data_IF_200817104297
#
_entry.id   IF_200817104297
#
_cell.length_a   1.000
_cell.length_b   1.000
_cell.length_c   1.000
_cell.angle_alpha   90.00
_cell.angle_beta   90.00
_cell.angle_gamma   90.00
#
_symmetry.space_group_name_H-M   'P 1'
#
loop_
_entity.id
_entity.type
_entity.pdbx_description
1 polymer ?
#
# COMPACT_ATOMS: atom_id res chain seq x y z
N UNK A 1 -1.34 -6.23 77.60
CA UNK A 1 -0.90 -7.28 76.64
C UNK A 1 -1.65 -6.75 75.17
N UNK A 2 -2.38 -6.58 74.87
CA UNK A 2 -3.49 -6.51 74.07
C UNK A 2 -2.93 -5.73 72.86
N UNK A 3 -2.94 -4.26 73.20
CA UNK A 3 -2.64 -3.24 71.97
C UNK A 3 -1.23 -3.33 71.12
N UNK A 4 -0.14 -4.28 71.81
CA UNK A 4 1.27 -4.68 71.11
C UNK A 4 0.77 -5.80 69.99
N UNK A 5 0.28 -6.81 70.64
CA UNK A 5 -0.11 -7.70 69.74
C UNK A 5 -0.55 -7.46 67.99
N UNK A 6 -1.99 -6.15 68.43
CA UNK A 6 -2.55 -6.04 67.37
C UNK A 6 -1.76 -4.91 66.58
N UNK A 7 -1.25 -4.38 66.96
CA UNK A 7 -0.22 -3.45 66.46
C UNK A 7 0.98 -4.16 65.44
N UNK A 8 1.55 -5.46 65.86
CA UNK A 8 1.99 -6.51 65.11
C UNK A 8 1.47 -6.78 64.13
N UNK A 9 0.35 -7.59 64.41
CA UNK A 9 -0.50 -7.93 63.15
C UNK A 9 -0.92 -7.34 61.86
N UNK A 10 -1.52 -5.86 62.10
CA UNK A 10 -1.14 -4.79 61.78
C UNK A 10 -0.02 -4.98 60.59
N UNK A 11 1.32 -4.54 61.32
CA UNK A 11 2.27 -4.58 60.05
C UNK A 11 2.50 -5.51 59.30
N UNK A 12 2.34 -6.64 60.01
CA UNK A 12 2.42 -8.05 59.13
C UNK A 12 1.72 -7.95 58.06
N UNK A 13 0.52 -7.48 58.21
CA UNK A 13 -0.29 -7.81 57.54
C UNK A 13 -0.29 -6.25 56.00
N UNK A 14 -0.16 -5.22 56.49
CA UNK A 14 0.86 -4.72 55.34
C UNK A 14 1.96 -4.77 55.08
N UNK A 15 3.16 -5.45 55.70
CA UNK A 15 4.52 -6.00 54.98
C UNK A 15 3.57 -7.24 53.78
N UNK A 16 2.90 -8.15 54.09
CA UNK A 16 2.43 -8.98 53.15
C UNK A 16 1.28 -8.35 52.00
N UNK A 17 0.26 -7.42 52.22
CA UNK A 17 -0.09 -6.54 51.24
C UNK A 17 0.87 -6.08 50.38
N UNK A 18 2.06 -5.04 50.84
CA UNK A 18 3.14 -4.96 49.83
C UNK A 18 3.72 -5.53 49.25
N UNK A 19 4.18 -6.53 49.59
CA UNK A 19 4.66 -7.89 49.23
C UNK A 19 3.81 -8.37 47.81
N UNK A 20 2.82 -8.87 47.73
CA UNK A 20 1.67 -9.21 46.82
C UNK A 20 1.54 -8.12 45.83
N UNK A 21 1.13 -6.55 46.58
CA UNK A 21 1.43 -5.81 45.32
C UNK A 21 2.85 -5.82 44.53
N UNK A 22 3.79 -5.69 45.52
CA UNK A 22 5.19 -6.00 44.50
C UNK A 22 5.07 -6.69 43.49
N UNK A 23 5.10 -8.58 43.46
CA UNK A 23 4.79 -9.41 42.85
C UNK A 23 3.37 -9.60 41.62
N UNK A 24 2.69 -8.90 42.23
CA UNK A 24 1.57 -8.68 41.17
C UNK A 24 2.00 -7.55 40.06
N UNK A 25 2.47 -6.66 40.38
CA UNK A 25 3.08 -5.81 39.45
C UNK A 25 4.61 -6.12 38.59
N UNK A 26 5.18 -7.32 39.70
CA UNK A 26 6.43 -7.96 38.85
C UNK A 26 5.77 -8.96 37.49
N UNK A 27 4.78 -9.59 38.05
CA UNK A 27 3.92 -10.65 37.39
C UNK A 27 3.11 -9.73 36.54
N UNK A 28 2.44 -8.95 36.45
CA UNK A 28 1.77 -8.05 34.98
C UNK A 28 3.02 -6.89 34.26
N UNK A 29 4.57 -7.03 34.77
CA UNK A 29 5.49 -6.45 33.68
C UNK A 29 6.24 -7.80 32.85
N UNK A 30 5.68 -8.85 33.76
CA UNK A 30 6.42 -9.94 32.82
C UNK A 30 5.42 -10.36 31.81
N UNK A 31 4.01 -10.39 31.81
CA UNK A 31 3.26 -10.68 31.43
C UNK A 31 3.07 -9.62 30.22
N UNK A 32 3.09 -8.16 29.89
CA UNK A 32 3.37 -7.20 29.19
C UNK A 32 4.47 -7.17 28.29
N UNK A 33 5.48 -7.82 28.87
CA UNK A 33 6.71 -8.08 27.83
C UNK A 33 6.40 -9.77 27.04
N UNK A 34 6.15 -10.62 28.01
CA UNK A 34 5.33 -11.80 26.86
C UNK A 34 4.29 -11.26 25.75
N UNK A 35 3.21 -10.39 25.62
CA UNK A 35 2.52 -9.70 24.90
C UNK A 35 2.91 -9.12 24.11
N UNK A 36 3.61 -8.28 24.48
CA UNK A 36 4.15 -7.71 23.40
C UNK A 36 5.50 -8.24 22.33
N UNK A 37 5.97 -9.24 23.32
CA UNK A 37 6.71 -10.24 22.27
C UNK A 37 5.94 -11.04 21.12
N UNK A 38 4.78 -11.51 21.86
CA UNK A 38 3.81 -12.54 20.62
C UNK A 38 3.16 -11.81 19.86
N UNK A 39 2.72 -10.35 20.08
CA UNK A 39 2.48 -9.70 19.11
C UNK A 39 3.05 -8.48 18.31
N UNK A 40 3.79 -8.34 18.77
CA UNK A 40 5.04 -7.93 17.91
C UNK A 40 5.09 -7.82 16.37
N UNK A 41 4.70 -6.69 15.85
CA UNK A 41 4.56 -6.54 14.10
C UNK A 41 5.62 -5.85 13.54
N UNK A 42 6.19 -5.70 12.12
CA UNK A 42 6.06 -4.63 11.65
C UNK A 42 5.59 -3.57 11.06
N UNK A 43 5.86 -3.33 10.35
CA UNK A 43 4.99 -1.46 10.04
C UNK A 43 4.13 -2.33 8.74
N UNK A 44 4.11 -2.99 7.95
CA UNK A 44 3.18 -4.46 6.79
C UNK A 44 1.89 -5.07 7.89
N UNK A 45 2.36 -4.90 9.07
CA UNK A 45 1.55 -6.08 10.21
C UNK A 45 1.77 -7.30 10.12
N UNK A 46 2.56 -7.63 9.84
CA UNK A 46 3.11 -8.99 9.77
C UNK A 46 4.06 -9.78 11.32
N UNK A 47 3.37 -10.55 11.90
CA UNK A 47 3.86 -11.17 13.14
C UNK A 47 5.38 -11.29 13.03
N UNK A 48 6.26 -10.93 14.23
CA UNK A 48 7.84 -10.89 14.25
C UNK A 48 8.04 -11.88 15.64
N UNK A 49 8.82 -12.97 15.20
CA UNK A 49 9.35 -13.41 16.59
C UNK A 49 9.82 -12.63 17.10
N UNK A 50 10.26 -13.03 18.72
CA UNK A 50 10.94 -12.60 19.94
C UNK A 50 12.09 -11.87 19.03
N UNK A 51 12.88 -12.54 18.53
CA UNK A 51 14.47 -13.01 17.91
C UNK A 51 14.26 -11.68 17.00
N UNK A 52 13.61 -11.59 15.78
CA UNK A 52 13.68 -10.52 14.83
C UNK A 52 13.07 -9.26 15.08
N UNK A 53 12.26 -8.93 16.57
CA UNK A 53 11.97 -7.61 17.21
C UNK A 53 13.14 -7.48 17.55
N UNK A 54 14.06 -8.19 18.51
CA UNK A 54 14.78 -7.69 19.12
C UNK A 54 16.50 -7.46 18.24
N UNK A 55 16.20 -8.02 16.64
CA UNK A 55 17.15 -7.61 15.93
C UNK A 55 17.20 -6.71 15.16
N UNK A 56 15.89 -6.05 14.94
CA UNK A 56 15.26 -4.91 14.23
C UNK A 56 15.46 -3.86 15.22
N UNK A 57 15.45 -3.79 16.49
CA UNK A 57 15.49 -2.64 17.45
C UNK A 57 16.72 -2.27 17.59
N UNK A 58 17.36 -3.51 17.99
CA UNK A 58 18.95 -3.68 17.66
C UNK A 58 19.64 -2.42 16.64
N UNK A 59 19.32 -3.01 15.35
CA UNK A 59 19.44 -2.48 14.26
C UNK A 59 19.35 -1.28 13.94
N UNK A 60 18.34 -0.28 15.17
CA UNK A 60 17.64 1.15 15.15
C UNK A 60 16.63 1.31 14.16
N UNK A 61 15.88 -0.13 13.99
CA UNK A 61 14.64 -0.06 13.50
C UNK A 61 13.64 0.06 14.45
N UNK A 62 12.54 1.44 14.32
CA UNK A 62 11.44 1.50 15.22
C UNK A 62 10.21 0.45 15.26
N UNK A 63 9.90 -0.65 15.63
CA UNK A 63 8.82 -1.30 15.54
C UNK A 63 7.13 -0.36 16.13
N UNK A 64 5.87 -0.78 15.53
CA UNK A 64 5.21 -0.28 15.74
C UNK A 64 4.70 -1.27 17.68
N UNK A 65 3.96 -0.36 17.48
CA UNK A 65 3.66 -0.78 19.61
C UNK A 65 2.59 -1.48 19.68
N UNK A 66 2.58 -2.27 20.54
CA UNK A 66 1.41 -3.45 20.07
C UNK A 66 0.13 -2.63 20.93
N UNK A 67 -1.07 -3.14 20.26
CA UNK A 67 -2.14 -2.46 20.87
C UNK A 67 -2.75 -2.44 22.38
N UNK A 68 -2.96 -1.65 23.18
CA UNK A 68 -3.28 -1.15 24.56
C UNK A 68 -1.99 -0.52 25.14
N UNK A 69 -0.89 -0.05 24.47
CA UNK A 69 0.15 0.57 25.38
C UNK A 69 -0.41 1.80 25.73
N UNK A 70 -0.24 2.28 27.88
CA UNK A 70 -1.00 3.00 27.86
C UNK A 70 -0.30 4.51 27.56
N UNK A 71 1.28 4.59 27.21
CA UNK A 71 2.39 5.57 27.21
C UNK A 71 3.43 5.43 26.38
N UNK A 72 3.28 6.21 25.06
CA UNK A 72 4.23 6.60 24.19
C UNK A 72 5.21 7.08 25.06
N UNK A 73 5.96 6.86 25.46
CA UNK A 73 6.96 7.62 26.29
C UNK A 73 7.87 8.45 25.32
N UNK A 74 7.75 10.16 26.18
CA UNK A 74 9.16 10.78 25.16
C UNK A 74 9.86 10.53 24.57
N UNK A 75 10.63 9.59 25.39
CA UNK A 75 11.98 9.13 24.89
C UNK A 75 11.31 8.46 23.09
N UNK A 76 10.30 7.78 23.15
CA UNK A 76 9.60 6.96 21.59
C UNK A 76 9.50 8.07 20.63
N UNK A 77 8.92 8.71 21.15
CA UNK A 77 9.13 10.18 19.91
C UNK A 77 10.33 10.67 19.52
N UNK A 78 11.09 11.54 20.86
CA UNK A 78 12.62 11.60 20.64
C UNK A 78 13.57 10.88 19.39
N UNK A 79 13.51 9.34 19.47
CA UNK A 79 13.76 8.55 18.97
C UNK A 79 13.55 8.60 17.47
N UNK A 80 11.92 8.59 17.06
CA UNK A 80 11.59 8.71 15.63
C UNK A 80 11.65 10.17 15.44
N UNK A 81 12.02 10.81 16.16
CA UNK A 81 12.38 12.07 15.11
C UNK A 81 14.07 12.67 14.94
N UNK A 82 14.58 11.82 15.57
CA UNK A 82 15.50 11.74 15.44
C UNK A 82 16.59 11.24 14.30
N UNK A 83 15.89 9.48 14.00
CA UNK A 83 15.91 8.95 13.31
C UNK A 83 15.42 9.66 11.48
N UNK A 84 14.57 10.57 11.64
CA UNK A 84 13.91 11.04 10.23
C UNK A 84 14.77 12.27 10.09
N UNK A 85 15.34 12.55 11.41
CA UNK A 85 16.34 13.85 11.02
C UNK A 85 17.60 13.28 10.51
N UNK A 86 18.05 12.05 10.83
CA UNK A 86 19.55 11.76 9.98
C UNK A 86 18.77 11.18 8.79
N UNK A 87 17.96 10.53 8.35
CA UNK A 87 16.91 10.32 6.75
C UNK A 87 17.27 11.03 5.96
N UNK A 88 16.45 12.38 6.48
CA UNK A 88 16.46 13.96 6.31
C UNK A 88 18.32 14.70 5.53
N UNK A 89 18.79 14.13 6.89
CA UNK A 89 20.82 15.01 6.46
C UNK A 89 21.44 13.84 5.29
N UNK A 90 20.96 12.50 5.16
CA UNK A 90 21.65 11.84 4.36
C UNK A 90 20.89 11.85 2.36
N UNK A 91 20.15 12.48 2.25
CA UNK A 91 19.04 12.51 1.22
C UNK A 91 19.11 14.47 0.74
N UNK A 92 20.02 14.89 1.55
CA UNK A 92 20.49 16.38 1.52
C UNK A 92 22.86 16.41 1.31
N UNK A 93 22.74 15.65 0.14
CA UNK A 93 24.20 15.81 -0.13
C UNK A 93 23.72 16.62 -1.32
N UNK A 94 24.79 17.81 -1.35
CA UNK A 94 24.93 18.66 -2.63
C UNK A 94 25.74 18.48 -3.47
N UNK A 95 25.17 18.20 -4.89
CA UNK A 95 25.64 18.27 -5.72
C UNK A 95 26.40 19.38 -6.43
N UNK A 96 27.56 19.43 -6.42
CA UNK A 96 28.15 20.43 -6.52
C UNK A 96 28.31 21.13 -8.24
N UNK A 97 28.47 22.14 -8.79
CA UNK A 97 28.10 23.14 -9.60
C UNK A 97 29.31 22.91 -10.42
N UNK A 98 29.30 23.04 -11.89
CA UNK A 98 30.25 23.58 -12.92
C UNK A 98 29.02 23.55 -14.29
N UNK A 99 29.93 25.25 -14.46
CA UNK A 99 29.95 25.65 -15.88
C UNK A 99 28.44 25.90 -16.67
N UNK A 100 27.96 27.58 -16.57
CA UNK A 100 27.08 27.71 -17.65
C UNK A 100 27.99 27.64 -19.46
N UNK A 101 26.68 27.54 -20.03
CA UNK A 101 26.83 27.92 -21.32
C UNK A 101 25.51 29.14 -21.83
N UNK A 102 26.12 29.89 -22.69
CA UNK A 102 24.71 31.21 -23.01
C UNK A 102 23.78 31.06 -24.05
N UNK A 103 22.48 31.77 -23.64
CA UNK A 103 21.62 31.89 -24.44
C UNK A 103 21.76 32.41 -25.51
N UNK A 104 21.48 31.51 -26.63
CA UNK A 104 20.90 32.26 -27.74
C UNK A 104 19.68 32.08 -28.44
N UNK A 105 18.52 33.34 -28.79
CA UNK A 105 17.37 33.45 -29.39
C UNK A 105 17.52 33.15 -30.75
N UNK A 106 16.30 32.33 -30.97
CA UNK A 106 16.00 32.52 -32.08
C UNK A 106 14.08 32.26 -32.00
N UNK A 107 13.91 33.32 -32.42
CA UNK A 107 12.01 33.89 -33.33
C UNK A 107 11.70 32.71 -34.03
N UNK A 108 10.24 32.94 -33.73
CA UNK A 108 9.11 31.93 -34.37
C UNK A 108 9.09 32.17 -35.91
N UNK A 109 9.52 30.72 -36.98
CA UNK A 109 8.96 30.98 -38.28
C UNK A 109 7.83 30.28 -38.43
N UNK A 110 6.53 30.87 -39.81
CA UNK A 110 5.74 30.41 -40.20
C UNK A 110 5.54 29.38 -40.60
N UNK A 111 3.84 28.79 -40.51
CA UNK A 111 3.78 27.23 -41.01
C UNK A 111 3.35 27.85 -42.48
N UNK A 112 3.69 26.56 -43.36
CA UNK A 112 3.32 26.07 -44.74
C UNK A 112 3.02 24.96 -44.30
N UNK A 113 1.64 24.13 -44.88
CA UNK A 113 0.91 22.94 -45.63
C UNK A 113 1.59 22.73 -46.35
N UNK A 114 2.07 21.09 -46.31
CA UNK A 114 2.18 20.34 -47.52
C UNK A 114 1.18 19.48 -47.89
N UNK A 115 0.37 19.37 -49.17
CA UNK A 115 -0.19 18.52 -49.96
C UNK A 115 -0.08 17.19 -49.56
N UNK A 116 -1.12 17.01 -49.44
CA UNK A 116 -1.11 15.10 -50.04
C UNK A 116 -0.66 14.54 -50.88
N UNK A 117 0.12 13.23 -50.88
CA UNK A 117 0.69 12.46 -52.06
C UNK A 117 -0.42 11.32 -51.65
N UNK A 118 -1.07 10.89 -52.96
CA UNK A 118 -1.15 9.57 -53.95
C UNK A 118 -1.26 8.50 -52.71
N UNK A 119 -1.96 7.41 -52.95
CA UNK A 119 -1.86 6.22 -52.22
C UNK A 119 -1.47 5.12 -53.71
N UNK A 120 -0.19 4.47 -52.94
CA UNK A 120 0.52 3.68 -53.84
C UNK A 120 0.56 2.20 -53.64
N UNK A 121 -1.01 1.45 -53.66
CA UNK A 121 -0.32 -0.18 -53.44
C UNK A 121 0.91 -0.38 -53.95
N UNK A 122 1.70 -1.04 -52.78
CA UNK A 122 2.75 -2.28 -52.79
C UNK A 122 2.27 -3.33 -52.63
N UNK A 123 3.28 -4.51 -52.74
CA UNK A 123 2.64 -6.16 -53.01
C UNK A 123 2.96 -6.64 -51.38
N UNK A 124 2.34 -7.51 -51.43
CA UNK A 124 2.93 -8.26 -50.02
C UNK A 124 3.90 -9.21 -49.92
N UNK A 125 4.93 -8.67 -48.89
CA UNK A 125 6.45 -9.17 -48.54
C UNK A 125 5.80 -10.53 -47.57
N UNK A 126 6.05 -11.49 -48.06
CA UNK A 126 6.61 -12.72 -47.13
C UNK A 126 7.19 -12.55 -45.89
N UNK A 127 6.96 -12.57 -44.47
CA UNK A 127 6.99 -12.34 -43.52
C UNK A 127 8.32 -13.22 -42.99
N UNK A 128 9.77 -13.26 -43.40
CA UNK A 128 10.25 -13.73 -42.76
C UNK A 128 10.84 -13.94 -41.67
N UNK A 129 10.57 -14.88 -40.86
CA UNK A 129 10.73 -14.90 -39.14
C UNK A 129 12.31 -14.50 -39.08
N UNK A 130 12.48 -13.65 -38.24
CA UNK A 130 13.92 -13.21 -37.75
C UNK A 130 13.82 -13.91 -36.36
N UNK A 131 14.81 -14.74 -36.40
CA UNK A 131 15.54 -15.56 -35.02
C UNK A 131 15.81 -14.61 -34.57
N UNK A 132 15.46 -14.11 -33.57
CA UNK A 132 16.17 -12.84 -32.08
C UNK A 132 17.39 -14.13 -31.52
N UNK A 133 18.50 -14.16 -31.35
CA UNK A 133 19.27 -14.71 -30.90
C UNK A 133 19.61 -14.32 -29.57
N UNK A 134 18.82 -14.61 -28.57
CA UNK A 134 18.75 -14.77 -27.31
C UNK A 134 17.97 -15.84 -26.64
N UNK A 135 18.46 -16.59 -26.55
CA UNK A 135 17.93 -17.80 -25.87
C UNK A 135 17.24 -17.43 -24.90
N UNK A 136 15.63 -17.99 -24.04
CA UNK A 136 15.01 -17.87 -22.90
C UNK A 136 15.80 -17.97 -22.03
N UNK A 137 16.25 -17.40 -21.38
CA UNK A 137 16.85 -17.47 -19.48
C UNK A 137 15.70 -18.54 -19.12
N UNK A 138 14.95 -20.09 -19.95
CA UNK A 138 14.41 -20.63 -19.17
C UNK A 138 14.56 -20.58 -17.33
N UNK A 139 13.57 -20.77 -16.36
CA UNK A 139 13.68 -20.86 -14.95
C UNK A 139 14.94 -19.37 -14.25
N UNK A 140 14.55 -18.37 -14.47
CA UNK A 140 14.58 -17.49 -13.23
C UNK A 140 13.32 -17.47 -12.76
N UNK A 141 13.38 -17.95 -11.36
CA UNK A 141 12.45 -17.89 -10.72
C UNK A 141 11.74 -16.62 -10.24
N UNK A 142 10.21 -16.31 -10.56
CA UNK A 142 9.71 -15.05 -10.69
C UNK A 142 9.32 -14.71 -9.32
N UNK A 143 9.75 -15.52 -8.48
CA UNK A 143 9.90 -15.35 -7.05
C UNK A 143 10.47 -14.29 -6.29
N UNK A 144 10.25 -12.75 -6.05
CA UNK A 144 10.79 -12.00 -5.06
C UNK A 144 11.24 -12.57 -3.59
N UNK A 145 12.18 -12.60 -3.37
CA UNK A 145 12.35 -13.14 -2.25
C UNK A 145 11.69 -12.37 -0.28
N UNK A 146 11.72 -11.27 -0.67
CA UNK A 146 10.40 -10.19 -0.20
C UNK A 146 8.95 -11.03 0.30
N UNK A 147 8.64 -11.91 -1.32
CA UNK A 147 7.37 -12.31 -1.00
C UNK A 147 7.45 -13.86 -0.59
N UNK A 148 6.27 -14.39 -0.41
CA UNK A 148 5.91 -15.76 0.50
C UNK A 148 5.95 -16.65 -0.39
N UNK A 149 6.67 -17.26 0.48
CA UNK A 149 7.26 -18.87 -1.12
C UNK A 149 6.49 -19.33 -1.86
N UNK A 150 5.44 -19.86 -0.70
CA UNK A 150 4.66 -20.46 -0.91
C UNK A 150 3.34 -20.13 -0.69
N UNK A 151 1.99 -20.41 -1.49
CA UNK A 151 0.80 -20.07 -1.41
C UNK A 151 -0.52 -20.78 -1.60
N UNK A 152 -1.38 -21.14 -0.58
CA UNK A 152 -2.19 -22.34 -0.51
C UNK A 152 -3.43 -21.52 -1.74
N UNK A 153 -3.20 -21.74 -2.87
CA UNK A 153 -4.35 -20.73 -4.19
C UNK A 153 -5.97 -21.60 -3.47
N UNK A 154 -6.36 -22.68 -2.55
CA UNK A 154 -7.45 -23.17 -2.34
C UNK A 154 -7.80 -22.55 -0.76
N UNK A 155 -7.20 -22.50 -0.42
CA UNK A 155 -7.36 -21.52 0.93
C UNK A 155 -7.55 -20.21 0.48
N UNK A 156 -7.03 -19.18 0.03
CA UNK A 156 -7.06 -17.87 -0.52
C UNK A 156 -8.60 -17.66 -1.03
N UNK A 157 -8.72 -18.57 -2.21
CA UNK A 157 -9.92 -19.32 -2.95
C UNK A 157 -11.56 -19.53 -2.51
N UNK A 158 -11.75 -20.01 -1.22
CA UNK A 158 -12.25 -20.55 -0.70
C UNK A 158 -12.72 -19.62 0.24
N UNK A 159 -11.94 -18.62 1.04
CA UNK A 159 -12.59 -17.41 2.09
C UNK A 159 -12.83 -15.98 0.84
N UNK A 160 -13.66 -15.66 1.58
CA UNK A 160 -13.89 -13.75 1.74
C UNK A 160 -12.92 -13.01 1.97
N UNK A 161 -12.32 -12.16 0.82
CA UNK A 161 -11.24 -11.42 1.22
C UNK A 161 -12.19 -9.98 0.55
N UNK A 162 -11.72 -9.28 1.52
CA UNK A 162 -11.98 -7.96 0.97
C UNK A 162 -11.28 -6.92 1.13
N UNK A 163 -10.84 -5.53 -0.08
CA UNK A 163 -10.22 -4.45 0.10
C UNK A 163 -11.15 -3.16 0.02
N UNK A 164 -10.21 -2.20 0.82
CA UNK A 164 -10.99 -0.76 0.19
C UNK A 164 -9.74 0.17 0.50
N UNK A 165 -10.22 0.53 -1.24
CA UNK A 165 -9.35 1.69 -1.53
C UNK A 165 -10.05 3.03 -1.57
N UNK A 166 -9.35 4.08 -0.23
CA UNK A 166 -9.81 5.29 0.32
C UNK A 166 -9.39 6.34 -0.37
N UNK A 167 -9.70 7.56 -1.31
CA UNK A 167 -8.44 8.76 -1.76
C UNK A 167 -8.80 10.06 -0.90
N UNK A 168 -8.29 10.17 -0.45
CA UNK A 168 -8.31 11.55 0.19
C UNK A 168 -7.95 12.92 -0.09
N UNK A 169 -7.98 14.31 0.20
CA UNK A 169 -7.35 15.44 -0.57
C UNK A 169 -7.31 16.10 1.12
N UNK A 170 -6.18 16.81 1.32
CA UNK A 170 -6.21 17.77 2.15
C UNK A 170 -7.18 19.32 2.21
N UNK A 171 -7.84 19.18 3.57
CA UNK A 171 -9.06 20.06 3.45
C UNK A 171 -9.13 21.12 4.13
N UNK A 172 -7.75 21.15 4.45
CA UNK A 172 -7.11 22.21 5.36
C UNK A 172 -5.73 22.54 5.81
N UNK A 173 -4.81 23.16 5.63
CA UNK A 173 -3.14 22.65 6.43
C UNK A 173 -2.85 22.46 7.22
N UNK A 174 -2.33 21.51 7.61
CA UNK A 174 -1.77 20.57 8.88
C UNK A 174 -1.16 21.70 9.55
N UNK A 175 -0.99 21.81 11.16
CA UNK A 175 -0.36 22.20 12.34
C UNK A 175 1.30 22.34 11.54
N UNK A 176 1.90 23.42 12.25
CA UNK A 176 3.03 24.14 11.87
C UNK A 176 4.23 22.90 12.49
N UNK A 177 3.53 22.53 13.73
CA UNK A 177 4.95 22.30 14.64
C UNK A 177 4.63 20.51 14.20
N UNK A 178 5.90 20.44 13.67
CA UNK A 178 6.29 18.61 13.42
C UNK A 178 5.74 17.42 14.18
N UNK A 179 5.98 17.93 16.02
CA UNK A 179 5.97 17.07 17.17
C UNK A 179 3.87 16.75 16.91
N UNK A 180 3.32 17.64 16.68
CA UNK A 180 1.54 17.65 16.53
C UNK A 180 1.02 17.29 15.49
N UNK A 181 1.28 17.18 14.33
CA UNK A 181 1.60 16.35 12.92
C UNK A 181 2.05 14.98 13.31
N UNK A 182 3.00 14.73 14.16
CA UNK A 182 3.48 13.06 14.58
C UNK A 182 2.21 12.77 15.32
N UNK A 183 1.92 13.50 16.06
CA UNK A 183 0.54 13.24 17.65
C UNK A 183 -0.40 12.64 16.68
N UNK A 184 -0.85 13.84 15.72
CA UNK A 184 -2.67 13.34 15.11
C UNK A 184 -2.27 12.32 14.37
N UNK A 185 -0.99 11.45 13.37
CA UNK A 185 -0.91 10.85 12.50
C UNK A 185 -0.94 9.85 13.38
N UNK A 186 -0.05 9.53 14.47
CA UNK A 186 0.23 8.26 15.62
C UNK A 186 -1.26 8.03 16.22
N UNK A 187 -2.40 8.95 16.72
CA UNK A 187 -3.61 8.15 17.54
C UNK A 187 -4.30 8.33 16.26
N UNK A 188 -4.36 8.47 14.99
CA UNK A 188 -5.46 8.08 13.85
C UNK A 188 -5.00 6.81 13.51
N UNK A 189 -3.91 6.19 12.97
CA UNK A 189 -3.12 5.02 12.58
C UNK A 189 -3.63 3.93 13.59
N UNK A 190 -3.86 4.29 14.98
CA UNK A 190 -3.54 3.73 16.32
C UNK A 190 -5.10 3.41 16.61
N UNK A 191 -6.07 4.38 16.63
CA UNK A 191 -7.79 4.68 16.23
C UNK A 191 -8.41 3.66 15.04
N UNK A 192 -7.86 3.68 13.90
CA UNK A 192 -7.79 3.02 12.83
C UNK A 192 -7.47 1.51 13.07
N UNK A 193 -6.47 1.56 13.53
CA UNK A 193 -6.66 -0.27 13.63
C UNK A 193 -7.26 -0.83 14.39
N UNK A 194 -7.40 -0.21 15.77
CA UNK A 194 -8.94 -0.82 16.34
C UNK A 194 -10.08 -1.33 15.59
N UNK A 195 -10.20 -1.24 14.10
CA UNK A 195 -11.27 -1.71 13.44
C UNK A 195 -10.87 -3.13 12.84
N UNK A 196 -9.83 -3.87 13.36
CA UNK A 196 -9.57 -4.85 13.23
C UNK A 196 -8.63 -4.83 11.69
N UNK A 197 -8.61 -4.00 10.58
CA UNK A 197 -8.47 -3.90 9.43
C UNK A 197 -6.93 -3.62 8.68
N UNK A 198 -6.42 -4.71 8.31
CA UNK A 198 -5.04 -4.66 8.07
C UNK A 198 -4.45 -3.32 6.78
N UNK A 199 -3.98 -2.90 7.32
CA UNK A 199 -3.22 -1.21 6.19
C UNK A 199 -2.12 -1.74 5.09
N UNK A 200 -2.18 -2.02 4.01
CA UNK A 200 -1.84 -2.29 3.33
C UNK A 200 -0.60 -1.35 2.68
N UNK A 201 -1.40 -0.09 2.65
CA UNK A 201 -0.11 1.25 2.45
C UNK A 201 -0.76 2.46 2.44
N UNK A 202 0.05 3.37 2.70
CA UNK A 202 -0.37 4.97 2.54
C UNK A 202 0.77 5.35 1.46
N UNK A 203 -0.12 5.55 0.22
CA UNK A 203 0.92 6.38 -0.70
C UNK A 203 0.17 7.73 -0.89
N UNK A 204 1.56 8.95 -1.10
CA UNK A 204 1.41 9.94 -1.37
C UNK A 204 0.90 10.28 -2.76
N UNK A 205 -0.19 10.89 -3.23
CA UNK A 205 -0.67 11.07 -4.73
C UNK A 205 -0.54 12.58 -5.08
N UNK A 206 0.16 13.47 -4.48
CA UNK A 206 0.75 14.62 -5.09
C UNK A 206 1.83 14.52 -6.19
N UNK A 207 1.09 15.88 -7.03
CA UNK A 207 1.69 15.55 -8.32
C UNK A 207 1.14 14.55 -9.83
N UNK A 208 0.22 13.12 -8.99
CA UNK A 208 -0.54 12.79 -9.94
C UNK A 208 -1.82 13.24 -10.86
N UNK A 209 -2.42 13.91 -9.42
CA UNK A 209 -3.49 14.28 -9.72
C UNK A 209 -4.01 14.93 -8.67
N UNK A 210 -4.25 16.29 -9.42
CA UNK A 210 -5.12 17.54 -8.48
C UNK A 210 -6.09 17.12 -8.01
N UNK A 211 -6.55 17.38 -6.61
CA UNK A 211 -7.42 17.17 -5.63
C UNK A 211 -7.76 16.02 -5.21
N UNK A 212 -6.16 15.59 -5.21
CA UNK A 212 -6.12 14.20 -4.32
C UNK A 212 -4.72 13.91 -4.06
N UNK A 213 -4.76 13.89 -2.49
CA UNK A 213 -2.86 14.04 -2.19
C UNK A 213 -2.85 12.79 -1.42
N UNK A 214 -3.89 11.77 -0.86
CA UNK A 214 -3.42 10.50 0.27
C UNK A 214 -4.54 9.69 -0.45
N UNK A 215 -3.89 8.31 -0.75
CA UNK A 215 -4.50 6.95 -0.98
C UNK A 215 -4.16 6.24 0.25
N UNK A 216 -5.04 5.55 0.54
CA UNK A 216 -4.52 3.98 2.10
C UNK A 216 -5.61 3.23 1.41
N UNK A 217 -4.67 2.00 1.77
CA UNK A 217 -5.23 0.82 1.44
C UNK A 217 -5.31 -0.20 2.07
N UNK A 218 -6.84 -0.58 2.45
CA UNK A 218 -6.99 -1.39 3.68
C UNK A 218 -7.18 -3.10 3.06
N UNK A 219 -7.34 -3.97 4.26
CA UNK A 219 -7.58 -5.60 3.71
C UNK A 219 -8.48 -6.04 5.31
N UNK A 220 -9.35 -7.13 4.94
CA UNK A 220 -9.91 -7.55 6.09
C UNK A 220 -10.69 -8.78 4.95
N UNK A 221 -10.86 -9.97 5.82
CA UNK A 221 -11.84 -10.75 5.53
C UNK A 221 -13.75 -10.41 5.75
N UNK A 222 -13.90 -9.18 6.55
CA UNK A 222 -15.10 -8.93 7.22
C UNK A 222 -15.42 -7.19 6.71
N UNK A 223 -16.12 -6.97 5.70
CA UNK A 223 -16.07 -5.94 4.87
C UNK A 223 -16.93 -4.46 6.22
N UNK A 224 -17.19 -5.21 7.05
CA UNK A 224 -17.29 -4.26 8.35
C UNK A 224 -16.25 -3.20 9.49
N UNK A 225 -15.64 -4.95 9.44
CA UNK A 225 -13.84 -3.83 9.91
C UNK A 225 -13.63 -2.74 8.61
N UNK A 226 -13.31 -3.11 7.44
CA UNK A 226 -12.96 -2.20 6.73
C UNK A 226 -13.77 -0.79 6.33
N UNK A 227 -15.42 -0.84 6.47
CA UNK A 227 -16.03 0.29 6.86
C UNK A 227 -16.05 1.00 8.30
N UNK A 228 -15.39 0.45 9.41
CA UNK A 228 -14.94 0.64 10.75
C UNK A 228 -13.98 1.60 10.09
N UNK A 229 -12.45 0.78 9.45
CA UNK A 229 -12.03 1.82 9.17
C UNK A 229 -11.72 2.97 8.54
N UNK A 230 -12.65 3.56 7.59
CA UNK A 230 -12.65 4.22 7.39
C UNK A 230 -13.52 5.66 7.79
N UNK A 231 -14.28 5.03 8.89
CA UNK A 231 -15.05 5.81 9.83
C UNK A 231 -14.34 6.36 11.10
N UNK A 232 -13.34 5.59 11.13
CA UNK A 232 -12.59 5.78 12.57
C UNK A 232 -11.84 6.75 11.67
N UNK A 233 -10.74 6.51 10.88
CA UNK A 233 -9.81 7.75 9.98
C UNK A 233 -11.01 9.16 9.78
N UNK A 234 -12.15 8.86 9.31
CA UNK A 234 -12.92 10.67 9.25
C UNK A 234 -12.99 10.63 11.17
N UNK A 235 -13.25 10.25 12.03
CA UNK A 235 -13.62 10.48 13.04
C UNK A 235 -12.17 10.95 14.13
N UNK A 236 -10.82 10.56 13.67
CA UNK A 236 -9.63 10.62 13.97
C UNK A 236 -9.40 12.16 14.01
N UNK A 237 -7.94 12.74 14.25
CA UNK A 237 -7.54 14.14 14.58
C UNK A 237 -7.01 14.06 13.62
N UNK A 238 -6.54 13.31 12.43
CA UNK A 238 -5.91 13.56 11.37
C UNK A 238 -7.19 13.77 10.25
N UNK A 239 -8.01 13.09 10.57
CA UNK A 239 -9.70 12.96 9.71
C UNK A 239 -10.29 14.38 9.44
N UNK A 240 -9.95 15.12 10.55
CA UNK A 240 -10.69 16.90 10.67
C UNK A 240 -9.99 17.36 9.42
N UNK A 241 -8.75 16.85 9.01
CA UNK A 241 -7.86 17.65 7.88
C UNK A 241 -8.28 16.77 6.43
N UNK A 242 -9.03 15.48 6.22
CA UNK A 242 -9.09 15.22 5.36
C UNK A 242 -11.01 15.39 4.70
N UNK A 243 -10.70 14.93 3.52
CA UNK A 243 -11.84 15.39 2.82
C UNK A 243 -11.70 13.91 1.89
N UNK A 244 -13.09 12.87 2.05
CA UNK A 244 -12.97 12.06 0.81
C UNK A 244 -13.15 12.46 -0.76
N UNK A 245 -12.39 11.83 -1.02
CA UNK A 245 -12.33 11.99 -2.95
C UNK A 245 -13.08 10.83 -3.86
N UNK A 246 -12.53 9.73 -3.17
CA UNK A 246 -13.13 8.67 -4.19
C UNK A 246 -12.89 6.99 -2.86
N UNK A 247 -13.78 6.56 -2.78
CA UNK A 247 -13.59 5.19 -2.38
C UNK A 247 -14.27 3.81 -2.97
N UNK A 248 -13.46 2.80 -3.30
CA UNK A 248 -13.96 1.49 -3.58
C UNK A 248 -13.75 0.23 -2.76
N UNK A 249 -14.52 -0.43 -2.88
CA UNK A 249 -14.85 -1.21 -2.17
C UNK A 249 -14.67 -2.53 -2.81
N UNK A 250 -13.63 -3.58 -3.01
CA UNK A 250 -13.64 -4.84 -3.67
C UNK A 250 -13.51 -6.49 -2.93
N UNK A 251 -14.22 -6.98 -3.39
CA UNK A 251 -14.30 -8.35 -3.21
C UNK A 251 -13.56 -9.29 -3.79
N UNK A 252 -12.63 -10.57 -3.16
CA UNK A 252 -12.02 -11.39 -4.28
C UNK A 252 -12.78 -12.30 -4.62
N UNK A 253 -12.70 -12.92 -5.41
CA UNK A 253 -13.72 -13.85 -6.40
C UNK A 253 -13.01 -14.65 -7.32
N UNK A 254 -12.92 -16.09 -7.33
CA UNK A 254 -12.14 -16.69 -8.01
C UNK A 254 -11.62 -16.86 -9.35
N UNK A 255 -10.58 -16.20 -10.07
CA UNK A 255 -10.57 -16.23 -11.97
C UNK A 255 -11.19 -17.12 -12.30
N UNK A 256 -11.84 -16.52 -13.52
CA UNK A 256 -12.86 -17.38 -14.64
C UNK A 256 -12.26 -18.61 -15.19
N UNK A 257 -11.06 -18.11 -15.32
CA UNK A 257 -9.78 -19.28 -16.76
C UNK A 257 -8.72 -19.47 -15.71
N UNK A 258 -8.33 -19.24 -14.53
CA UNK A 258 -7.28 -19.86 -13.83
C UNK A 258 -7.43 -19.29 -12.07
N UNK A 259 -7.74 -20.49 -11.94
CA UNK A 259 -8.08 -20.66 -10.39
C UNK A 259 -6.36 -19.91 -9.15
N UNK A 260 -5.16 -20.42 -10.69
CA UNK A 260 -3.92 -19.98 -9.62
C UNK A 260 -3.97 -18.27 -9.69
N UNK A 261 -4.51 -17.88 -10.67
CA UNK A 261 -4.33 -16.27 -10.41
C UNK A 261 -5.15 -15.61 -9.20
N UNK A 262 -4.49 -15.49 -8.32
CA UNK A 262 -5.12 -14.74 -7.21
C UNK A 262 -4.69 -13.06 -7.22
N UNK A 263 -5.51 -12.51 -6.52
CA UNK A 263 -4.62 -10.78 -6.18
C UNK A 263 -3.59 -11.23 -5.49
N UNK A 264 -2.59 -10.17 -5.75
CA UNK A 264 -1.24 -9.97 -5.17
C UNK A 264 -1.38 -9.50 -3.65
N UNK A 265 -2.44 -8.81 -3.48
CA UNK A 265 -2.72 -8.56 -1.97
C UNK A 265 -3.10 -9.70 -1.16
N UNK A 266 -3.77 -10.55 -1.86
CA UNK A 266 -4.10 -11.67 -0.61
C UNK A 266 -3.24 -13.25 -1.30
N UNK A 267 -2.06 -13.17 -1.99
CA UNK A 267 -1.20 -13.64 -2.45
C UNK A 267 0.22 -13.86 -1.64
N UNK A 268 0.25 -13.41 -0.56
CA UNK A 268 1.36 -13.32 0.37
C UNK A 268 2.70 -12.05 -0.26
N UNK A 269 2.28 -11.49 -1.31
CA UNK A 269 3.08 -10.70 -1.87
C UNK A 269 3.10 -9.18 -0.95
N UNK A 270 4.40 -8.93 -0.95
CA UNK A 270 4.54 -7.49 -0.23
C UNK A 270 4.51 -6.47 -0.51
N UNK A 271 3.72 -5.18 -0.22
CA UNK A 271 3.29 -3.55 -0.84
C UNK A 271 4.58 -2.97 -1.90
N UNK A 272 4.80 -2.78 -2.54
CA UNK A 272 5.97 -2.20 -3.51
C UNK A 272 5.86 -1.02 -3.16
N UNK A 273 7.27 -0.13 -4.09
CA UNK A 273 6.91 1.26 -3.42
C UNK A 273 6.14 2.09 -4.68
N UNK A 274 5.37 1.96 -5.38
CA UNK A 274 4.81 2.66 -6.16
C UNK A 274 3.50 1.16 -6.95
N UNK A 275 2.24 2.52 -6.41
CA UNK A 275 1.05 2.09 -6.68
C UNK A 275 0.42 2.69 -7.76
N UNK A 276 -0.67 1.69 -8.80
CA UNK A 276 -1.78 2.57 -9.45
C UNK A 276 -2.92 1.80 -9.16
N UNK A 277 -4.12 2.77 -9.03
CA UNK A 277 -5.64 1.91 -8.72
C UNK A 277 -6.20 2.43 -9.55
N UNK A 278 -7.03 1.73 -10.47
CA UNK A 278 -7.90 2.13 -11.40
C UNK A 278 -9.35 1.36 -11.32
N UNK A 279 -10.36 2.02 -11.63
CA UNK A 279 -11.62 1.33 -11.64
C UNK A 279 -11.37 0.71 -12.85
N UNK A 280 -12.61 -0.22 -13.26
CA UNK A 280 -12.98 -0.95 -14.51
C UNK A 280 -14.19 -1.56 -15.03
N UNK A 281 -14.55 -1.05 -16.11
CA UNK A 281 -16.17 -2.01 -16.26
C UNK A 281 -16.07 -2.23 -17.80
N UNK A 282 -16.26 -3.27 -18.16
CA UNK A 282 -16.32 -4.03 -19.08
C UNK A 282 -17.40 -3.58 -20.12
N UNK A 283 -17.02 -3.44 -21.45
CA UNK A 283 -17.55 -3.48 -23.11
C UNK A 283 -19.38 -4.37 -22.61
N UNK A 284 -20.60 -3.62 -23.40
CA UNK A 284 -21.51 -4.39 -23.10
C UNK A 284 -21.53 -5.83 -23.42
N UNK A 285 -20.71 -6.33 -24.66
CA UNK A 285 -20.68 -7.42 -24.69
C UNK A 285 -20.00 -8.27 -24.64
N UNK A 286 -19.18 -8.00 -23.43
CA UNK A 286 -18.13 -8.98 -22.70
C UNK A 286 -18.57 -10.15 -22.19
N UNK A 287 -19.63 -9.97 -21.56
CA UNK A 287 -20.35 -10.87 -20.97
C UNK A 287 -21.32 -11.45 -21.79
N UNK A 288 -21.25 -11.51 -22.98
CA UNK A 288 -22.52 -12.56 -23.55
C UNK A 288 -21.69 -13.13 -24.99
N UNK A 289 -20.42 -12.89 -24.69
CA UNK A 289 -18.99 -13.82 -25.48
C UNK A 289 -19.01 -14.88 -25.06
N UNK A 290 -19.28 -16.43 -26.03
CA UNK A 290 -18.88 -17.25 -25.24
C UNK A 290 -17.94 -17.41 -24.49
N UNK A 291 -17.55 -18.16 -23.82
CA UNK A 291 -16.42 -18.55 -22.37
C UNK A 291 -15.18 -18.53 -22.58
N UNK A 292 -14.98 -19.74 -23.99
CA UNK A 292 -13.48 -20.23 -24.99
C UNK A 292 -13.61 -18.81 -25.49
N UNK A 293 -14.14 -17.55 -25.82
CA UNK A 293 -13.38 -16.79 -26.49
C UNK A 293 -12.97 -15.38 -25.52
N UNK A 294 -13.53 -15.63 -24.77
CA UNK A 294 -13.24 -14.62 -23.28
C UNK A 294 -11.74 -15.22 -22.65
N UNK A 295 -11.62 -16.39 -22.84
CA UNK A 295 -10.58 -17.60 -21.98
C UNK A 295 -9.54 -17.04 -23.23
N UNK A 296 -9.54 -17.10 -24.37
CA UNK A 296 -8.50 -16.95 -25.53
C UNK A 296 -8.35 -15.22 -25.25
N UNK A 297 -9.21 -14.32 -25.27
CA UNK A 297 -8.72 -12.67 -25.39
C UNK A 297 -7.66 -12.57 -24.09
N UNK A 298 -8.22 -13.23 -23.03
CA UNK A 298 -7.52 -13.13 -21.64
C UNK A 298 -6.04 -13.97 -21.59
N UNK A 299 -6.25 -15.08 -22.03
CA UNK A 299 -5.14 -15.45 -22.29
C UNK A 299 -4.04 -14.42 -23.23
N UNK A 300 -4.33 -13.69 -24.17
CA UNK A 300 -3.78 -13.24 -25.09
C UNK A 300 -3.13 -11.81 -24.23
N UNK A 301 -4.51 -11.45 -23.60
CA UNK A 301 -4.08 -10.48 -22.25
C UNK A 301 -3.04 -10.70 -21.95
N UNK A 302 -3.10 -11.86 -21.36
CA UNK A 302 -1.86 -11.95 -19.68
C UNK A 302 -0.58 -12.44 -20.99
N UNK A 303 -0.38 -12.83 -21.86
CA UNK A 303 0.57 -12.95 -22.58
C UNK A 303 1.39 -11.83 -23.12
N UNK A 304 0.71 -10.99 -24.04
CA UNK A 304 0.81 -9.46 -24.37
C UNK A 304 1.37 -8.51 -23.56
N UNK A 305 0.22 -8.38 -22.75
CA UNK A 305 0.21 -7.01 -21.96
C UNK A 305 1.22 -7.25 -20.28
N UNK A 306 1.77 -8.90 -19.79
CA UNK A 306 1.88 -9.07 -18.53
C UNK A 306 3.20 -9.87 -18.73
N UNK A 307 3.79 -10.48 -19.95
CA UNK A 307 4.38 -11.24 -19.79
C UNK A 307 6.13 -10.27 -19.90
N UNK A 308 5.90 -9.38 -20.56
CA UNK A 308 7.15 -8.60 -19.98
C UNK A 308 7.36 -7.43 -19.05
N UNK A 309 6.28 -7.92 -17.86
CA UNK A 309 6.14 -7.19 -16.82
C UNK A 309 6.00 -8.30 -15.46
N UNK A 310 6.70 -9.08 -15.17
CA UNK A 310 7.00 -9.97 -14.09
C UNK A 310 6.82 -9.62 -12.84
N UNK A 311 7.37 -8.41 -13.07
CA UNK A 311 7.80 -7.42 -11.05
C UNK A 311 6.70 -6.63 -11.51
N UNK A 312 5.60 -6.45 -11.93
CA UNK A 312 4.64 -5.51 -11.71
C UNK A 312 3.62 -6.68 -11.19
N UNK A 313 3.34 -6.36 -9.30
CA UNK A 313 1.86 -6.91 -9.34
C UNK A 313 0.68 -6.61 -9.36
N UNK A 314 -0.30 -7.29 -9.81
CA UNK A 314 -1.41 -7.08 -9.80
C UNK A 314 -2.55 -7.99 -9.24
N UNK A 315 -3.81 -6.64 -8.42
CA UNK A 315 -4.78 -7.13 -7.49
C UNK A 315 -6.03 -7.06 -8.56
N UNK A 316 -6.21 -8.02 -8.95
CA UNK A 316 -7.76 -7.28 -9.73
C UNK A 316 -9.43 -7.75 -8.52
N UNK A 317 -10.13 -6.83 -8.09
CA UNK A 317 -11.46 -7.46 -7.01
C UNK A 317 -12.39 -6.73 -8.15
N UNK A 318 -13.73 -7.81 -7.55
CA UNK A 318 -14.80 -7.81 -7.83
C UNK A 318 -15.76 -6.62 -7.06
N UNK A 319 -16.32 -5.21 -8.36
CA UNK A 319 -17.05 -4.38 -7.06
C UNK A 319 -18.92 -4.43 -7.29
N UNK A 320 -18.74 -4.84 -8.24
CA UNK A 320 -20.34 -5.09 -8.62
C UNK A 320 -21.59 -5.13 -7.36
N UNK A 321 -22.25 -3.63 -7.89
CA UNK A 321 -23.24 -3.66 -6.91
C UNK A 321 -22.64 -2.80 -5.64
N UNK A 322 -20.78 -2.99 -5.36
CA UNK A 322 -20.25 -1.81 -4.22
C UNK A 322 -19.90 -0.66 -4.61
N UNK A 323 -20.14 -0.64 -5.72
CA UNK A 323 -19.24 0.68 -6.20
C UNK A 323 -20.44 0.96 -7.88
N UNK A 324 -20.36 2.26 -8.75
CA UNK A 324 -20.30 2.44 -9.34
C UNK A 324 -19.85 1.84 -10.63
N UNK A 325 -18.62 0.77 -10.19
CA UNK A 325 -17.84 -0.10 -11.25
C UNK A 325 -18.11 -1.26 -11.51
N UNK A 326 -17.41 -2.37 -11.81
CA UNK A 326 -17.40 -3.64 -12.29
C UNK A 326 -16.23 -4.53 -11.59
N UNK A 327 -15.33 -3.71 -11.29
CA UNK A 327 -14.04 -4.04 -10.71
C UNK A 327 -12.95 -2.93 -10.38
N UNK A 328 -12.34 -3.38 -9.45
CA UNK A 328 -11.39 -2.20 -9.08
C UNK A 328 -9.88 -3.05 -9.08
N UNK A 329 -8.59 -2.38 -9.85
CA UNK A 329 -7.65 -3.10 -9.77
C UNK A 329 -6.46 -2.22 -9.23
N UNK A 330 -5.61 -2.49 -8.71
CA UNK A 330 -4.18 -2.02 -8.36
C UNK A 330 -3.25 -2.76 -8.67
N UNK A 331 -2.22 -2.39 -8.93
CA UNK A 331 -0.95 -2.36 -10.08
C UNK A 331 0.14 -1.84 -8.92
N UNK A 332 0.90 -2.72 -8.44
CA UNK A 332 2.26 -2.37 -7.65
C UNK A 332 3.28 -2.45 -8.19
N UNK A 333 4.61 -1.76 -8.19
CA UNK A 333 5.65 -2.32 -8.98
C UNK A 333 6.91 -0.98 -7.81
N UNK A 334 8.36 -1.57 -8.04
CA UNK A 334 9.44 -1.08 -7.38
C UNK A 334 9.62 0.35 -8.24
N UNK A 335 9.09 0.41 -9.67
CA UNK A 335 9.41 1.16 -10.39
C UNK A 335 8.25 2.00 -11.58
N UNK A 336 8.10 3.10 -11.52
CA UNK A 336 7.16 3.91 -11.87
C UNK A 336 7.12 3.73 -13.53
N UNK A 337 7.94 3.55 -13.86
CA UNK A 337 8.32 3.02 -15.63
C UNK A 337 7.43 1.84 -15.51
N UNK A 338 7.31 0.93 -14.69
CA UNK A 338 7.26 -0.31 -15.15
C UNK A 338 5.66 -0.39 -14.67
N UNK A 339 5.10 0.49 -13.95
CA UNK A 339 3.30 1.05 -13.96
C UNK A 339 2.85 1.69 -14.88
N UNK A 340 3.33 2.34 -16.00
CA UNK A 340 3.52 2.71 -17.18
C UNK A 340 3.94 1.91 -18.26
N UNK A 341 4.54 1.36 -18.26
CA UNK A 341 4.97 0.41 -19.26
C UNK A 341 3.81 -1.14 -19.27
N UNK A 342 3.44 -1.60 -18.09
CA UNK A 342 2.36 -2.42 -18.34
C UNK A 342 1.28 -2.16 -18.83
N UNK A 343 0.67 -0.76 -18.23
CA UNK A 343 -0.75 0.07 -19.03
C UNK A 343 -0.33 -0.16 -20.52
N UNK A 344 1.18 0.69 -21.33
CA UNK A 344 1.09 0.80 -22.29
C UNK A 344 1.14 -0.34 -23.30
N UNK A 345 1.55 -1.90 -23.03
CA UNK A 345 1.31 -3.10 -23.39
C UNK A 345 0.12 -3.61 -23.42
N UNK A 346 -0.78 -3.35 -22.29
CA UNK A 346 -2.07 -3.70 -22.35
C UNK A 346 -3.04 -2.94 -23.32
N UNK A 347 -2.73 -1.80 -24.12
CA UNK A 347 -3.16 -1.23 -25.19
C UNK A 347 -3.36 -2.03 -26.42
N UNK A 348 -2.23 -2.76 -26.42
CA UNK A 348 -2.02 -3.49 -27.62
C UNK A 348 -2.79 -4.86 -27.69
N UNK A 349 -3.20 -5.17 -26.88
CA UNK A 349 -4.21 -5.95 -26.54
C UNK A 349 -5.73 -6.16 -27.34
N UNK A 350 -6.20 -7.65 -27.47
CA UNK A 350 -7.76 -7.36 -27.79
C UNK A 350 -8.80 -6.94 -26.80
N UNK A 351 -8.12 -7.58 -25.75
CA UNK A 351 -8.97 -7.26 -24.53
C UNK A 351 -9.00 -5.71 -24.45
N UNK A 352 -8.61 -4.65 -25.05
CA UNK A 352 -8.93 -3.11 -25.10
C UNK A 352 -10.21 -2.96 -25.96
N UNK A 353 -10.43 -3.65 -26.23
CA UNK A 353 -11.82 -3.39 -27.28
C UNK A 353 -13.06 -4.01 -26.11
N UNK A 354 -12.55 -4.85 -25.24
CA UNK A 354 -13.77 -5.05 -24.24
C UNK A 354 -13.33 -4.10 -22.67
N UNK A 355 -13.30 -2.79 -22.91
CA UNK A 355 -13.43 -1.66 -21.97
C UNK A 355 -14.09 -0.40 -22.25
N UNK A 356 -14.54 -0.26 -21.56
CA UNK A 356 -16.10 1.10 -21.42
C UNK A 356 -15.24 1.97 -20.67
N UNK A 357 -14.79 1.67 -19.37
CA UNK A 357 -14.37 2.38 -18.69
C UNK A 357 -13.18 1.58 -17.46
N UNK A 358 -11.92 2.38 -17.38
CA UNK A 358 -10.87 2.34 -16.79
C UNK A 358 -10.21 3.86 -16.33
N UNK A 359 -10.93 4.75 -15.77
CA UNK A 359 -10.53 5.46 -14.83
C UNK A 359 -11.67 6.04 -14.04
N UNK A 360 -11.05 6.67 -13.09
CA UNK A 360 -10.13 7.49 -12.73
C UNK A 360 -8.78 6.60 -12.44
N UNK A 361 -7.42 7.46 -12.45
CA UNK A 361 -6.04 6.38 -11.92
C UNK A 361 -5.93 7.15 -10.70
N UNK A 362 -5.57 6.77 -9.97
CA UNK A 362 -4.91 6.80 -8.68
C UNK A 362 -3.86 6.38 -8.44
N UNK A 363 -2.50 7.26 -8.93
CA UNK A 363 -1.10 6.62 -8.78
C UNK A 363 -0.74 7.55 -7.71
N UNK A 364 0.53 7.04 -7.10
CA UNK A 364 1.43 7.15 -5.72
C UNK A 364 2.65 6.51 -5.30
N UNK A 365 3.72 7.14 -4.58
CA UNK A 365 4.82 6.44 -3.72
C UNK A 365 4.11 6.52 -2.62
N UNK A 366 4.32 4.70 -2.52
CA UNK A 366 4.30 4.59 -0.71
C UNK A 366 5.20 5.06 0.20
N UNK A 367 4.26 5.73 0.77
CA UNK A 367 5.24 6.60 2.29
C UNK A 367 4.09 6.41 4.10
N UNK A 368 5.47 6.51 4.50
CA UNK A 368 5.23 6.69 6.06
C UNK A 368 3.73 7.62 6.27
N UNK A 369 2.77 7.19 7.09
CA UNK A 369 2.21 8.23 7.72
C UNK A 369 2.56 9.67 8.30
N UNK A 370 3.68 9.47 8.90
CA UNK A 370 4.11 10.54 9.28
C UNK A 370 5.01 11.85 8.60
N UNK A 371 5.70 10.44 7.76
CA UNK A 371 6.28 11.66 6.71
C UNK A 371 5.55 11.86 5.48
N UNK A 372 4.12 11.19 5.09
CA UNK A 372 3.44 12.06 4.52
C UNK A 372 2.34 13.42 5.03
N UNK A 373 2.61 13.31 6.13
CA UNK A 373 2.09 14.35 7.14
C UNK A 373 3.07 15.54 6.95
N UNK A 374 4.73 15.46 7.31
CA UNK A 374 5.54 16.13 7.69
C UNK A 374 5.72 16.89 6.15
N UNK A 375 4.99 16.22 5.14
CA UNK A 375 5.31 16.81 3.56
C UNK A 375 4.35 18.07 3.63
N UNK A 376 2.98 17.95 4.02
CA UNK A 376 1.54 18.61 3.92
C UNK A 376 1.72 19.92 3.97
N UNK A 377 0.94 20.97 2.97
CA UNK A 377 0.86 22.35 3.81
C UNK A 377 0.72 23.02 4.81
N UNK A 378 1.17 23.76 5.55
CA UNK A 378 1.66 24.32 6.80
C UNK A 378 1.01 24.98 7.53
N UNK A 379 0.15 25.45 8.86
CA UNK A 379 -0.72 26.53 9.14
C UNK A 379 0.50 27.54 10.38
#
# INVERSE_FOLDING_TARGET
MGKAKELSAKQELERSQKKAKKAAKKAAKKERKAQISANAKDWDGRPLTKKQAHKLVKEGQVLPLPQGHPKVGKKYLAKLAAETQNRNQAAACPAEASHGVETKNCHPGQAQDPKDPKVTTQPKEKAMAKTHPHGHPDTVSRHDPRDVATVDFDEVNNKQHYALYTVWKLAAPLPADDAVREALVYESVQYVAGSGASTRGWYDLAGFRAGADLLIWWLNDDPKALQDAYQRLRASALGRYLEPVWSCMGLHTPAEFNRRHIPACFGGVVPREWIMVYPFVRSYDWYLLDAAERSRIMADHGRNGFAQYPDVKGSTLSAFGMSDYEWVLAFEADGLDRLEGVMHAQRYTEARLHVRVDTPFYTGHRVEPVVWAQRQPRV
#
